data_IF_364127283656
#
_entry.id   IF_364127283656
#
_cell.length_a   1.000
_cell.length_b   1.000
_cell.length_c   1.000
_cell.angle_alpha   90.00
_cell.angle_beta   90.00
_cell.angle_gamma   90.00
#
_symmetry.space_group_name_H-M   'P 1'
#
loop_
_entity.id
_entity.type
_entity.pdbx_description
1 polymer ?
#
# COMPACT_ATOMS: atom_id res chain seq x y z
N UNK A 1 -24.58 -7.09 -24.33
CA UNK A 1 -25.70 -6.39 -24.00
C UNK A 1 -25.28 -5.08 -23.52
N UNK A 2 -24.34 -4.25 -23.91
CA UNK A 2 -23.51 -3.31 -23.24
C UNK A 2 -23.19 -2.05 -24.18
N UNK A 3 -24.01 -1.14 -23.86
CA UNK A 3 -24.50 0.28 -24.64
C UNK A 3 -25.83 1.04 -24.26
N UNK A 4 -25.64 1.15 -22.94
CA UNK A 4 -27.08 2.38 -22.43
C UNK A 4 -27.17 2.40 -21.02
N UNK A 5 -25.46 3.48 -20.63
CA UNK A 5 -25.67 3.98 -19.76
C UNK A 5 -24.92 5.22 -19.83
N UNK A 6 -25.25 6.19 -20.77
CA UNK A 6 -23.74 7.45 -21.07
C UNK A 6 -24.59 8.65 -20.95
N UNK A 7 -25.96 8.62 -20.58
CA UNK A 7 -26.45 10.08 -20.81
C UNK A 7 -27.26 10.51 -19.15
N UNK A 8 -26.58 10.25 -18.41
CA UNK A 8 -27.49 10.74 -16.97
C UNK A 8 -26.29 11.60 -15.80
N UNK A 9 -24.89 11.92 -16.56
CA UNK A 9 -24.00 12.41 -15.63
C UNK A 9 -23.11 13.58 -16.15
N UNK A 10 -24.35 14.88 -16.57
CA UNK A 10 -23.63 15.70 -16.58
C UNK A 10 -24.65 16.56 -15.64
N UNK A 11 -25.27 16.02 -13.98
CA UNK A 11 -25.66 17.16 -13.57
C UNK A 11 -25.19 16.76 -11.95
N UNK A 12 -24.41 15.62 -12.25
CA UNK A 12 -23.63 15.48 -10.39
C UNK A 12 -22.08 16.36 -10.44
N UNK A 13 -21.92 16.74 -11.49
CA UNK A 13 -20.77 18.02 -11.41
C UNK A 13 -20.87 19.32 -10.58
N UNK A 14 -21.87 19.28 -10.14
CA UNK A 14 -22.31 20.74 -9.78
C UNK A 14 -22.01 21.21 -8.06
N UNK A 15 -21.71 19.77 -7.29
CA UNK A 15 -21.88 19.92 -5.72
C UNK A 15 -20.29 19.62 -5.43
N UNK A 16 -18.90 19.63 -6.07
CA UNK A 16 -17.83 19.15 -5.57
C UNK A 16 -16.98 20.98 -6.17
N UNK A 17 -15.72 20.25 -5.14
CA UNK A 17 -14.51 21.47 -5.83
C UNK A 17 -14.07 21.06 -7.81
N UNK A 18 -13.73 22.02 -8.12
CA UNK A 18 -13.73 21.48 -9.84
C UNK A 18 -11.99 20.87 -10.23
N UNK A 19 -11.20 20.89 -8.65
CA UNK A 19 -10.05 20.46 -8.76
C UNK A 19 -10.36 18.69 -8.41
N UNK A 20 -11.34 18.51 -7.50
CA UNK A 20 -11.73 16.98 -7.33
C UNK A 20 -11.58 15.79 -8.01
N UNK A 21 -10.82 14.85 -7.67
CA UNK A 21 -10.50 13.71 -8.84
C UNK A 21 -11.93 13.38 -8.92
N UNK A 22 -12.75 12.56 -10.12
CA UNK A 22 -13.80 12.69 -10.68
C UNK A 22 -14.25 11.28 -9.82
N UNK A 23 -13.37 10.30 -9.68
CA UNK A 23 -13.46 9.10 -8.88
C UNK A 23 -14.15 8.96 -7.51
N UNK A 24 -13.45 10.42 -6.77
CA UNK A 24 -13.69 10.33 -5.73
C UNK A 24 -15.06 10.77 -5.03
N UNK A 25 -16.03 11.05 -6.15
CA UNK A 25 -17.47 12.05 -5.73
C UNK A 25 -18.61 10.66 -5.36
N UNK A 26 -18.07 9.53 -5.67
CA UNK A 26 -18.83 8.15 -4.85
C UNK A 26 -18.41 7.46 -3.93
N UNK A 27 -16.95 8.41 -3.14
CA UNK A 27 -16.49 7.74 -2.09
C UNK A 27 -16.97 8.55 -0.68
N UNK A 28 -17.63 7.74 -0.12
CA UNK A 28 -18.06 8.30 0.98
C UNK A 28 -16.71 8.30 2.61
N UNK A 29 -16.38 9.52 2.53
CA UNK A 29 -15.61 9.80 3.74
C UNK A 29 -16.24 10.22 5.12
N UNK A 30 -15.35 9.99 6.18
CA UNK A 30 -15.31 10.32 7.59
C UNK A 30 -14.43 11.07 7.91
N UNK A 31 -14.14 12.03 9.18
CA UNK A 31 -13.44 12.42 9.96
C UNK A 31 -12.44 11.42 10.26
N UNK A 32 -11.06 11.58 10.20
CA UNK A 32 -10.18 10.83 10.96
C UNK A 32 -10.13 10.74 11.96
N UNK A 33 -10.03 11.56 12.27
CA UNK A 33 -9.92 12.10 14.15
C UNK A 33 -11.49 11.90 14.49
N UNK A 34 -12.52 12.17 14.28
CA UNK A 34 -14.32 12.02 14.82
C UNK A 34 -14.90 11.09 14.35
N UNK A 35 -14.06 10.40 13.21
CA UNK A 35 -15.13 9.33 12.71
C UNK A 35 -16.33 10.30 12.28
N UNK A 36 -17.31 11.66 12.38
CA UNK A 36 -18.32 12.14 12.03
C UNK A 36 -18.24 12.58 10.47
N UNK A 37 -19.08 12.74 9.35
CA UNK A 37 -19.28 12.97 8.08
C UNK A 37 -18.63 14.45 8.03
N UNK A 38 -17.72 14.46 6.85
CA UNK A 38 -17.37 15.33 6.03
C UNK A 38 -18.41 16.37 5.31
N UNK A 39 -18.06 17.68 4.96
CA UNK A 39 -18.87 18.44 3.59
C UNK A 39 -17.61 18.84 3.47
N UNK A 40 -18.00 18.58 1.55
CA UNK A 40 -17.04 19.09 0.77
C UNK A 40 -17.87 20.35 -0.19
N UNK A 41 -18.10 21.24 0.43
CA UNK A 41 -18.04 22.64 -0.08
C UNK A 41 -17.48 23.31 -1.23
N UNK A 42 -18.58 22.90 -2.69
CA UNK A 42 -18.10 23.59 -4.12
C UNK A 42 -17.01 24.63 -3.89
N UNK A 43 -16.92 25.56 -3.20
CA UNK A 43 -16.10 26.68 -3.08
C UNK A 43 -14.99 26.75 -2.60
N UNK A 44 -14.44 25.59 -1.92
CA UNK A 44 -13.46 25.65 -0.90
C UNK A 44 -12.72 24.65 -1.59
N UNK A 45 -11.20 24.21 -1.53
CA UNK A 45 -10.24 23.03 -1.88
C UNK A 45 -10.10 22.14 -1.11
N UNK A 46 -11.26 21.94 -0.18
CA UNK A 46 -11.27 21.50 1.41
C UNK A 46 -12.58 20.22 1.79
N UNK A 47 -11.90 19.02 2.57
CA UNK A 47 -13.04 18.68 2.93
C UNK A 47 -13.19 19.06 4.00
N UNK A 48 -13.84 18.70 4.77
CA UNK A 48 -14.61 20.05 6.28
C UNK A 48 -15.12 19.18 7.24
N UNK A 49 -15.04 19.09 8.54
CA UNK A 49 -15.56 18.28 9.61
C UNK A 49 -16.27 19.06 10.75
N UNK A 50 -17.77 19.11 10.36
CA UNK A 50 -18.90 19.78 11.06
C UNK A 50 -18.65 19.87 12.37
N UNK A 51 -17.87 19.03 13.28
CA UNK A 51 -17.61 18.57 14.25
C UNK A 51 -16.26 18.90 14.92
N UNK A 52 -15.40 18.44 14.65
CA UNK A 52 -14.16 18.85 15.35
C UNK A 52 -13.44 19.81 14.60
N UNK A 53 -14.33 20.85 13.87
CA UNK A 53 -13.89 21.88 12.64
C UNK A 53 -12.85 22.11 12.27
N UNK A 54 -11.96 20.37 11.69
CA UNK A 54 -10.95 20.39 10.97
C UNK A 54 -11.05 20.20 9.68
N UNK A 55 -10.54 21.27 8.59
CA UNK A 55 -9.93 21.19 7.09
C UNK A 55 -9.09 20.02 6.71
N UNK A 56 -9.42 19.12 5.95
CA UNK A 56 -8.37 18.63 4.97
C UNK A 56 -8.22 19.13 3.47
N UNK A 57 -7.26 19.60 3.12
CA UNK A 57 -6.69 20.08 1.99
C UNK A 57 -6.92 19.47 1.12
N UNK A 58 -7.03 19.58 -0.47
CA UNK A 58 -7.00 18.92 -1.92
C UNK A 58 -5.73 19.19 -2.10
N UNK A 59 -4.78 18.91 -2.77
CA UNK A 59 -3.79 18.55 -3.06
C UNK A 59 -3.80 18.12 -4.94
N UNK A 60 -3.72 18.95 -5.72
CA UNK A 60 -4.02 18.19 -7.47
C UNK A 60 -5.36 17.35 -7.26
N UNK A 61 -6.03 17.56 -7.05
CA UNK A 61 -7.28 16.78 -6.90
C UNK A 61 -7.35 15.54 -5.37
N UNK A 62 -6.56 15.27 -5.07
CA UNK A 62 -6.42 14.33 -3.99
C UNK A 62 -6.37 14.78 -2.47
N UNK A 63 -7.25 14.63 -1.42
CA UNK A 63 -7.68 14.82 -0.33
C UNK A 63 -6.44 14.59 0.50
N UNK A 64 -6.25 15.27 1.56
CA UNK A 64 -5.17 14.79 2.45
C UNK A 64 -5.60 14.53 4.00
N UNK A 65 -5.74 13.48 3.97
CA UNK A 65 -6.35 13.40 5.80
C UNK A 65 -5.47 12.85 6.91
N UNK A 66 -4.46 12.85 6.47
CA UNK A 66 -2.86 12.62 7.44
C UNK A 66 -3.53 13.35 8.75
N UNK A 67 -3.32 12.56 9.65
CA UNK A 67 -3.34 12.93 11.37
C UNK A 67 -1.84 13.23 11.76
N UNK A 68 -0.70 12.46 11.01
CA UNK A 68 0.71 12.91 11.64
C UNK A 68 1.17 12.95 10.05
N UNK A 69 2.70 13.00 9.79
CA UNK A 69 3.80 13.03 8.53
C UNK A 69 3.99 12.01 8.34
N UNK A 70 4.38 11.83 6.64
CA UNK A 70 5.32 10.59 6.23
C UNK A 70 6.44 10.15 7.34
N UNK A 71 6.57 9.24 7.29
CA UNK A 71 7.94 8.63 8.19
C UNK A 71 9.62 9.53 7.88
N UNK A 72 9.68 9.77 6.86
CA UNK A 72 10.91 10.16 6.69
C UNK A 72 10.20 11.69 5.82
N UNK A 73 9.54 11.96 6.05
CA UNK A 73 8.87 13.79 5.14
C UNK A 73 7.80 14.44 6.24
N UNK A 74 8.29 16.01 6.39
CA UNK A 74 6.89 16.74 7.22
C UNK A 74 6.35 16.94 6.25
N UNK A 75 5.05 17.19 6.48
CA UNK A 75 3.96 17.77 5.75
C UNK A 75 4.65 18.80 4.44
N UNK A 76 5.51 19.64 4.83
CA UNK A 76 5.94 20.86 4.21
C UNK A 76 6.97 20.27 2.71
N UNK A 77 7.55 19.44 3.02
CA UNK A 77 8.60 18.59 1.91
C UNK A 77 7.87 17.56 1.63
N UNK A 78 6.72 16.88 1.75
CA UNK A 78 5.91 15.64 0.64
C UNK A 78 5.01 17.22 0.19
N UNK A 79 4.29 17.66 0.58
CA UNK A 79 3.94 19.26 -0.65
C UNK A 79 5.17 19.34 -1.71
N UNK A 80 6.26 20.28 -1.07
CA UNK A 80 7.00 20.42 -2.17
C UNK A 80 7.68 19.36 -2.86
N UNK A 81 7.91 18.17 -2.65
CA UNK A 81 8.28 17.38 -3.54
C UNK A 81 6.96 16.19 -4.41
N UNK A 82 5.49 17.04 -4.12
CA UNK A 82 4.48 16.82 -4.91
C UNK A 82 4.34 17.48 -5.89
N UNK A 83 5.13 18.73 -5.76
CA UNK A 83 4.55 20.37 -6.85
C UNK A 83 5.69 19.41 -7.62
N UNK A 84 7.19 19.03 -7.36
CA UNK A 84 8.03 18.61 -8.52
C UNK A 84 7.06 17.23 -9.54
N UNK A 85 6.47 16.26 -9.08
CA UNK A 85 5.80 15.59 -9.85
C UNK A 85 4.31 16.41 -10.48
N UNK A 86 3.29 16.90 -10.15
CA UNK A 86 2.46 17.74 -10.69
C UNK A 86 3.04 18.54 -11.80
N UNK A 87 4.32 19.13 -11.73
CA UNK A 87 5.07 19.89 -12.68
C UNK A 87 5.14 19.34 -14.00
N UNK A 88 5.50 17.62 -13.96
CA UNK A 88 5.93 16.89 -14.86
C UNK A 88 4.78 15.70 -15.09
N UNK A 89 3.72 15.63 -14.47
CA UNK A 89 2.82 14.51 -14.78
C UNK A 89 2.06 14.43 -15.68
N UNK A 90 2.13 15.28 -16.64
CA UNK A 90 1.56 15.44 -18.02
C UNK A 90 2.76 15.55 -18.81
N UNK A 91 4.05 15.69 -18.77
CA UNK A 91 4.71 16.10 -19.83
C UNK A 91 6.12 14.60 -19.91
N UNK A 92 5.66 13.57 -19.02
CA UNK A 92 6.54 12.69 -19.05
C UNK A 92 6.24 11.16 -18.87
N UNK A 93 6.41 10.16 -19.02
CA UNK A 93 6.11 8.95 -19.27
C UNK A 93 6.08 8.25 -17.73
N UNK A 94 5.85 7.45 -17.30
CA UNK A 94 5.77 6.92 -15.68
C UNK A 94 7.26 6.81 -15.59
N UNK A 95 8.19 6.20 -16.21
CA UNK A 95 9.69 5.69 -16.26
C UNK A 95 10.59 7.04 -16.19
N UNK A 96 9.95 8.16 -16.87
CA UNK A 96 10.93 9.04 -16.94
C UNK A 96 10.39 10.36 -15.59
N UNK A 97 8.95 9.80 -15.34
CA UNK A 97 8.82 10.77 -14.27
C UNK A 97 9.49 10.48 -12.65
N UNK A 98 9.38 8.93 -12.89
CA UNK A 98 10.33 8.55 -11.69
C UNK A 98 11.79 8.75 -11.47
N UNK A 99 12.37 8.75 -12.89
CA UNK A 99 13.81 9.12 -12.71
C UNK A 99 13.82 10.68 -12.34
N UNK A 100 13.14 11.25 -12.59
CA UNK A 100 12.97 12.74 -12.79
C UNK A 100 12.74 12.94 -11.02
N UNK A 101 11.91 12.51 -10.44
CA UNK A 101 11.75 12.33 -9.10
C UNK A 101 12.73 12.27 -8.14
N UNK A 102 13.39 11.11 -8.88
CA UNK A 102 14.72 10.29 -7.78
C UNK A 102 15.62 11.37 -7.95
N UNK A 103 15.86 11.96 -9.08
CA UNK A 103 17.19 12.76 -9.09
C UNK A 103 17.28 14.35 -8.18
N UNK A 104 15.85 14.43 -7.53
CA UNK A 104 16.03 15.29 -6.46
C UNK A 104 15.88 14.54 -4.93
N UNK A 105 15.49 13.30 -4.93
CA UNK A 105 15.05 12.77 -3.69
C UNK A 105 16.46 12.84 -2.84
N UNK A 106 16.42 13.25 -1.82
CA UNK A 106 18.07 13.24 -0.82
C UNK A 106 17.86 12.55 -0.13
N UNK A 107 16.63 11.65 0.03
CA UNK A 107 16.69 10.62 1.22
C UNK A 107 17.06 9.36 0.37
N UNK A 108 16.59 9.05 -0.65
CA UNK A 108 17.43 7.80 -1.84
C UNK A 108 18.67 7.82 -2.13
N UNK A 109 19.86 6.60 -2.01
CA UNK A 109 20.70 7.05 -2.23
C UNK A 109 21.16 6.50 -3.51
N UNK A 110 21.67 7.51 -4.06
CA UNK A 110 21.98 7.60 -5.73
C UNK A 110 22.50 6.03 -6.31
N UNK A 111 23.29 5.11 -5.26
CA UNK A 111 23.29 3.96 -6.32
C UNK A 111 22.16 3.17 -5.51
N UNK A 112 21.08 3.06 -5.26
CA UNK A 112 19.62 2.21 -4.75
C UNK A 112 18.62 2.85 -5.90
N UNK A 113 18.69 3.98 -6.28
CA UNK A 113 17.94 4.34 -7.00
C UNK A 113 16.98 3.90 -8.69
N UNK A 114 17.68 3.34 -9.31
CA UNK A 114 17.98 2.26 -10.54
C UNK A 114 16.88 1.07 -10.01
N UNK A 115 17.09 0.43 -8.56
CA UNK A 115 16.49 -0.50 -8.35
C UNK A 115 14.58 -0.37 -7.67
N UNK A 116 15.02 1.01 -7.28
CA UNK A 116 13.47 1.44 -6.76
C UNK A 116 12.53 1.75 -7.99
N UNK A 117 13.26 2.54 -9.05
CA UNK A 117 12.15 2.81 -10.45
C UNK A 117 12.09 1.34 -11.06
N UNK A 118 12.97 0.30 -11.28
CA UNK A 118 12.68 -0.80 -11.86
C UNK A 118 11.63 -1.86 -10.97
N UNK A 119 11.72 -1.25 -9.45
CA UNK A 119 10.93 -2.30 -8.60
C UNK A 119 9.48 -1.49 -8.93
N UNK A 120 8.93 0.08 -8.74
CA UNK A 120 8.02 0.45 -9.25
C UNK A 120 7.52 -0.13 -10.62
N UNK A 121 7.90 0.53 -11.86
CA UNK A 121 7.56 -0.44 -12.97
C UNK A 121 7.48 -1.98 -13.32
N UNK A 122 7.99 -2.68 -12.34
CA UNK A 122 8.01 -3.98 -12.50
C UNK A 122 6.77 -4.45 -11.36
N UNK A 123 6.31 -3.82 -10.80
CA UNK A 123 5.50 -4.07 -9.45
C UNK A 123 4.32 -4.78 -9.55
N UNK A 124 3.74 -4.54 -11.06
CA UNK A 124 2.29 -5.30 -11.38
C UNK A 124 2.21 -6.74 -11.30
N UNK A 125 3.17 -7.49 -11.58
CA UNK A 125 3.63 -8.91 -11.68
C UNK A 125 3.69 -9.40 -10.10
N UNK A 126 4.14 -8.68 -9.28
CA UNK A 126 3.80 -8.76 -7.55
C UNK A 126 2.30 -8.90 -7.14
N UNK A 127 1.58 -8.25 -7.75
CA UNK A 127 0.21 -7.62 -7.48
C UNK A 127 -0.46 -8.72 -7.89
N UNK A 128 0.17 -8.87 -9.22
CA UNK A 128 -0.94 -9.93 -9.63
C UNK A 128 -1.19 -11.00 -8.79
N UNK A 129 -0.06 -11.63 -8.51
CA UNK A 129 0.33 -12.64 -7.70
C UNK A 129 -0.65 -12.82 -6.23
N UNK A 130 -0.58 -11.51 -6.11
CA UNK A 130 -1.79 -11.07 -4.75
C UNK A 130 -3.25 -11.28 -4.90
N UNK A 131 -3.34 -11.12 -6.23
CA UNK A 131 -4.64 -10.79 -6.68
C UNK A 131 -5.35 -12.20 -6.90
N UNK A 132 -4.22 -13.08 -7.67
CA UNK A 132 -4.41 -14.75 -7.59
C UNK A 132 -5.02 -15.38 -6.44
N UNK A 133 -4.11 -15.40 -5.59
CA UNK A 133 -4.21 -15.48 -4.10
C UNK A 133 -5.66 -15.75 -3.09
N UNK A 134 -6.06 -14.46 -3.95
CA UNK A 134 -7.39 -13.98 -3.23
C UNK A 134 -8.63 -14.11 -4.04
N UNK A 135 -8.14 -15.12 -5.29
CA UNK A 135 -9.38 -15.08 -5.99
C UNK A 135 -9.14 -16.58 -5.98
N UNK A 136 -8.39 -17.19 -6.32
CA UNK A 136 -8.10 -18.67 -6.20
C UNK A 136 -8.33 -19.72 -5.57
N UNK A 137 -8.57 -19.20 -3.96
CA UNK A 137 -8.59 -19.37 -2.36
C UNK A 137 -7.65 -20.69 -2.46
N UNK A 138 -6.19 -20.50 -2.81
CA UNK A 138 -5.01 -21.00 -2.80
C UNK A 138 -4.74 -21.31 -0.95
N UNK A 139 -5.33 -19.61 -0.46
CA UNK A 139 -5.11 -19.54 1.13
C UNK A 139 -6.20 -19.90 1.87
N UNK A 140 -7.57 -19.21 1.00
CA UNK A 140 -8.55 -19.67 1.88
C UNK A 140 -10.01 -20.00 0.65
N UNK A 141 -11.06 -19.91 1.19
CA UNK A 141 -12.64 -19.72 0.09
C UNK A 141 -12.19 -18.86 -0.73
N UNK A 142 -12.42 -18.88 -1.54
CA UNK A 142 -12.15 -17.34 -2.95
C UNK A 142 -12.54 -15.87 -2.08
N UNK A 143 -12.03 -14.76 -2.05
CA UNK A 143 -12.82 -13.89 -1.56
C UNK A 143 -13.72 -13.04 -2.47
N UNK A 144 -15.27 -13.25 -2.65
CA UNK A 144 -16.14 -12.11 -2.96
C UNK A 144 -16.06 -11.03 -2.63
N UNK A 145 -15.26 -9.61 -3.38
CA UNK A 145 -15.05 -8.72 -3.16
C UNK A 145 -16.08 -7.63 -4.31
N UNK A 146 -16.58 -6.67 -3.92
CA UNK A 146 -16.55 -5.81 -4.78
C UNK A 146 -16.01 -4.04 -4.80
N UNK A 147 -15.99 -3.95 -2.99
CA UNK A 147 -15.31 -2.80 -2.60
C UNK A 147 -13.68 -3.29 -2.04
N UNK A 148 -13.17 -2.78 -2.38
CA UNK A 148 -11.15 -2.72 -2.35
C UNK A 148 -10.42 -1.59 -2.02
N UNK A 149 -10.14 -1.48 -0.71
CA UNK A 149 -9.43 -0.54 -0.07
C UNK A 149 -7.41 -1.44 -0.27
N UNK A 150 -6.70 -0.51 -1.09
CA UNK A 150 -5.34 -0.49 -0.96
C UNK A 150 -4.38 0.21 0.22
N UNK A 151 -4.03 -0.29 1.21
CA UNK A 151 -3.50 0.56 1.89
C UNK A 151 -1.97 0.48 1.33
N UNK A 152 -0.96 2.28 1.17
CA UNK A 152 0.06 1.97 1.11
C UNK A 152 0.25 1.50 -0.49
N UNK A 153 -0.23 2.12 -1.16
CA UNK A 153 -0.93 1.79 -2.61
C UNK A 153 0.90 2.64 -3.92
N UNK A 154 0.96 3.35 -2.90
CA UNK A 154 2.58 3.54 -3.77
C UNK A 154 2.21 4.38 -5.49
N UNK A 155 3.36 3.77 -6.27
CA UNK A 155 2.84 3.72 -7.53
C UNK A 155 1.75 3.04 -8.21
N UNK A 156 0.88 2.66 -7.56
CA UNK A 156 -0.27 2.25 -8.19
C UNK A 156 -0.11 0.84 -8.71
N UNK A 157 0.68 0.19 -8.32
CA UNK A 157 0.89 -1.38 -8.72
C UNK A 157 -0.35 -2.40 -8.83
N UNK A 158 -0.61 -2.41 -7.71
CA UNK A 158 -1.75 -3.48 -7.18
C UNK A 158 -3.23 -2.46 -8.32
N UNK A 159 -3.67 -1.50 -7.73
CA UNK A 159 -4.47 -0.69 -8.27
C UNK A 159 -4.48 -0.63 -10.04
N UNK A 160 -3.58 -0.84 -10.62
CA UNK A 160 -3.71 -1.05 -12.25
C UNK A 160 -3.76 -2.28 -12.30
N UNK A 161 -3.83 -3.54 -11.38
CA UNK A 161 -4.14 -4.86 -11.70
C UNK A 161 -5.84 -5.66 -11.16
N UNK A 162 -5.65 -4.75 -10.28
CA UNK A 162 -7.71 -5.16 -9.33
C UNK A 162 -8.57 -3.76 -9.91
N UNK A 163 -7.98 -2.69 -10.67
CA UNK A 163 -9.38 -1.66 -11.15
C UNK A 163 -10.43 -2.17 -12.33
N UNK A 164 -9.44 -3.46 -13.18
CA UNK A 164 -10.14 -3.85 -13.85
C UNK A 164 -11.56 -5.49 -13.37
N UNK A 165 -10.99 -5.61 -12.32
CA UNK A 165 -11.32 -6.88 -11.69
C UNK A 165 -12.59 -6.66 -10.47
N UNK A 166 -12.41 -5.36 -9.99
CA UNK A 166 -13.39 -4.90 -9.24
C UNK A 166 -14.65 -4.07 -9.38
N UNK A 167 -15.55 -3.28 -8.83
CA UNK A 167 -16.92 -2.65 -8.99
C UNK A 167 -16.23 -1.41 -8.58
N UNK A 168 -14.99 -1.59 -7.20
CA UNK A 168 -14.30 -0.15 -6.72
C UNK A 168 -13.23 -0.39 -6.70
N UNK A 169 -12.33 0.57 -6.40
CA UNK A 169 -10.46 0.04 -6.07
C UNK A 169 -10.16 1.53 -5.58
N UNK A 170 -10.10 1.55 -4.44
CA UNK A 170 -9.94 2.74 -3.56
C UNK A 170 -8.35 2.45 -3.48
N UNK A 171 -7.13 3.64 -3.28
CA UNK A 171 -5.88 3.67 -2.96
C UNK A 171 -5.31 4.65 -2.33
N UNK A 172 -5.27 4.30 -1.05
CA UNK A 172 -4.29 5.09 -0.32
C UNK A 172 -2.64 4.68 0.15
N UNK A 173 -1.93 5.93 0.30
CA UNK A 173 -0.79 6.25 0.92
C UNK A 173 -0.75 7.55 1.68
N UNK A 174 0.47 7.44 2.24
CA UNK A 174 0.49 8.44 3.07
C UNK A 174 1.83 9.67 2.92
N UNK A 175 2.51 9.11 1.55
CA UNK A 175 2.96 9.91 0.48
C UNK A 175 2.46 10.92 -0.53
N UNK A 176 1.49 11.75 -0.60
CA UNK A 176 0.82 12.57 -1.54
C UNK A 176 1.33 12.46 -2.85
N UNK A 177 2.77 12.41 -2.83
CA UNK A 177 3.32 12.49 -4.52
C UNK A 177 3.25 10.93 -4.97
N UNK A 178 3.21 10.26 -4.03
CA UNK A 178 3.22 8.84 -4.80
C UNK A 178 2.04 8.82 -5.73
N UNK A 179 0.86 9.04 -5.08
CA UNK A 179 -0.17 9.14 -5.55
C UNK A 179 -0.78 9.90 -6.65
N UNK A 180 0.07 10.79 -6.53
CA UNK A 180 0.45 11.13 -8.35
C UNK A 180 1.00 11.01 -8.87
N UNK A 181 2.19 10.02 -9.05
CA UNK A 181 3.04 9.45 -9.76
C UNK A 181 1.58 8.10 -9.82
N UNK A 182 0.89 7.21 -9.35
CA UNK A 182 0.29 6.38 -9.26
C UNK A 182 -0.89 7.08 -10.43
N UNK A 183 -1.23 8.52 -10.71
CA UNK A 183 -1.71 8.70 -11.76
C UNK A 183 -1.41 8.69 -13.22
N UNK A 184 -0.36 8.69 -13.09
CA UNK A 184 0.66 8.71 -14.05
C UNK A 184 0.66 7.45 -14.69
N UNK A 185 0.80 6.45 -14.10
CA UNK A 185 0.44 5.07 -14.91
C UNK A 185 -0.68 4.86 -15.04
N UNK A 186 -1.87 5.42 -14.61
CA UNK A 186 -3.03 5.15 -15.18
C UNK A 186 -3.46 5.61 -16.75
N UNK A 187 -2.74 7.21 -16.54
CA UNK A 187 -2.56 7.75 -17.62
C UNK A 187 -1.51 7.05 -18.71
N UNK A 188 -0.66 6.92 -18.57
CA UNK A 188 0.16 5.71 -19.48
C UNK A 188 -0.68 4.73 -20.11
N UNK A 189 -1.26 3.93 -19.31
CA UNK A 189 -2.04 3.13 -19.88
C UNK A 189 -3.84 3.72 -20.23
N UNK A 190 -4.21 4.46 -20.07
CA UNK A 190 -5.44 4.97 -21.09
C UNK A 190 -6.71 4.36 -20.20
N UNK A 191 -5.77 4.24 -19.07
CA UNK A 191 -7.07 3.74 -17.49
C UNK A 191 -7.83 4.73 -17.30
N UNK A 192 -8.84 4.58 -16.68
CA UNK A 192 -9.56 5.78 -15.43
C UNK A 192 -8.58 5.58 -14.41
N UNK A 193 -8.48 6.48 -13.13
CA UNK A 193 -7.85 7.06 -12.13
C UNK A 193 -8.46 6.42 -11.29
N UNK A 194 -8.66 5.73 -10.78
CA UNK A 194 -9.00 5.08 -9.53
C UNK A 194 -9.35 6.59 -8.37
N UNK A 195 -10.15 5.86 -7.03
CA UNK A 195 -10.17 6.97 -6.47
C UNK A 195 -8.74 7.05 -5.20
N UNK A 196 -8.31 7.81 -5.17
CA UNK A 196 -7.00 8.10 -4.55
C UNK A 196 -6.66 9.03 -3.43
N UNK A 197 -6.14 8.93 -2.19
CA UNK A 197 -6.70 9.38 -0.97
C UNK A 197 -5.48 9.26 -0.18
N UNK A 198 -5.01 10.62 0.51
CA UNK A 198 -3.79 10.80 1.42
C UNK A 198 -4.19 10.46 2.67
N UNK A 199 -3.58 9.84 3.49
CA UNK A 199 -4.25 9.32 4.78
C UNK A 199 -2.92 8.51 5.50
N UNK A 200 -3.00 8.54 6.51
CA UNK A 200 -1.90 7.70 7.68
C UNK A 200 -2.96 6.26 7.46
N UNK A 201 -2.78 4.93 8.02
CA UNK A 201 -3.40 3.71 7.96
C UNK A 201 -3.85 3.67 9.43
N UNK A 202 -3.19 4.32 10.05
CA UNK A 202 -3.69 4.05 11.40
C UNK A 202 -5.10 5.15 11.92
N UNK A 203 -5.26 5.82 10.79
CA UNK A 203 -6.77 6.80 10.71
C UNK A 203 -6.88 6.82 9.36
N UNK A 204 -7.86 5.64 9.13
CA UNK A 204 -8.83 5.22 7.90
C UNK A 204 -10.11 6.47 8.10
N UNK A 205 -10.52 7.22 6.73
CA UNK A 205 -11.08 8.44 6.67
C UNK A 205 -12.40 7.64 6.33
N UNK A 206 -12.46 6.22 5.75
CA UNK A 206 -13.66 5.42 5.84
C UNK A 206 -14.84 5.36 6.61
N UNK A 207 -16.51 5.03 6.24
CA UNK A 207 -17.01 4.43 7.55
C UNK A 207 -16.80 3.08 8.34
N UNK A 208 -17.53 2.76 9.20
CA UNK A 208 -17.87 1.86 9.70
C UNK A 208 -17.72 0.61 8.18
N UNK A 209 -17.28 -0.65 8.77
CA UNK A 209 -17.85 -1.39 7.43
C UNK A 209 -18.46 -1.06 6.46
N UNK A 210 -17.51 -0.50 5.49
CA UNK A 210 -17.44 0.19 4.23
C UNK A 210 -16.87 -0.29 2.96
N UNK A 211 -16.15 -1.22 3.21
CA UNK A 211 -15.24 -2.15 2.33
C UNK A 211 -15.51 -3.64 2.61
N UNK A 212 -14.62 -4.65 1.34
CA UNK A 212 -14.95 -5.84 1.82
C UNK A 212 -13.87 -6.40 1.87
N UNK A 213 -12.70 -6.13 0.83
CA UNK A 213 -11.78 -6.40 0.88
C UNK A 213 -10.51 -5.50 1.27
N UNK A 214 -9.48 -5.02 1.88
CA UNK A 214 -8.42 -4.85 2.31
C UNK A 214 -7.34 -5.25 1.81
N UNK A 215 -6.02 -4.81 0.79
CA UNK A 215 -5.03 -5.06 0.68
C UNK A 215 -3.73 -3.98 1.19
N UNK A 216 -2.89 -5.26 1.67
CA UNK A 216 -1.53 -4.08 2.11
C UNK A 216 -0.19 -4.85 1.61
N UNK A 217 0.47 -4.54 1.35
CA UNK A 217 1.70 -4.95 0.64
C UNK A 217 3.15 -3.91 1.20
N UNK A 218 3.83 -4.89 1.55
CA UNK A 218 5.52 -3.93 2.15
C UNK A 218 5.31 -2.58 2.62
N UNK A 219 3.69 -2.64 3.41
CA UNK A 219 3.59 -0.76 4.27
C UNK A 219 3.68 -1.59 5.75
N UNK A 220 3.00 -2.47 6.32
CA UNK A 220 2.80 -2.89 7.80
C UNK A 220 4.69 -2.45 8.35
N UNK A 221 5.55 -2.90 7.63
CA UNK A 221 6.65 -2.64 8.49
C UNK A 221 7.21 -0.89 9.02
N UNK A 222 6.49 -0.12 8.06
CA UNK A 222 6.20 1.56 8.22
C UNK A 222 5.79 2.12 9.05
N UNK A 223 4.54 1.65 9.66
CA UNK A 223 3.41 1.45 10.63
C UNK A 223 3.98 2.26 11.38
N UNK A 224 3.80 3.73 12.17
CA UNK A 224 4.04 3.56 13.75
C UNK A 224 3.22 2.28 14.60
N UNK A 225 1.95 2.58 14.52
CA UNK A 225 1.50 1.74 15.31
C UNK A 225 0.68 0.53 14.58
N UNK A 226 0.94 -0.91 14.47
CA UNK A 226 0.24 -1.64 13.59
C UNK A 226 -0.73 -2.46 14.45
N UNK A 227 -1.03 -2.05 15.75
CA UNK A 227 -2.04 -2.12 16.67
C UNK A 227 -3.45 -1.22 16.32
N UNK A 228 -3.12 0.10 15.99
CA UNK A 228 -3.93 1.13 15.72
C UNK A 228 -4.39 0.92 14.09
N UNK A 229 -3.24 0.44 13.38
CA UNK A 229 -4.01 0.03 11.66
C UNK A 229 -4.62 -1.18 11.74
N UNK A 230 -3.99 -2.14 12.66
CA UNK A 230 -5.49 -3.32 12.46
C UNK A 230 -6.51 -3.31 12.90
N UNK A 231 -7.10 -2.30 13.49
CA UNK A 231 -7.92 -1.87 14.79
C UNK A 231 -9.01 -1.17 13.38
N UNK A 232 -8.26 -0.19 12.74
CA UNK A 232 -9.14 0.71 11.84
C UNK A 232 -9.31 -0.33 10.61
N UNK A 233 -8.43 -1.57 10.31
CA UNK A 233 -8.74 -2.11 8.90
C UNK A 233 -9.96 -3.29 9.78
N UNK A 234 -9.95 -3.15 10.43
CA UNK A 234 -10.96 -3.83 11.65
C UNK A 234 -12.61 -3.35 11.44
N UNK A 235 -12.43 -2.13 11.84
CA UNK A 235 -13.59 -1.12 11.71
C UNK A 235 -13.95 -0.71 10.49
N UNK A 236 -13.35 -0.49 9.56
CA UNK A 236 -13.68 -0.04 7.79
C UNK A 236 -14.20 -1.73 7.86
N UNK A 237 -14.10 -2.82 7.64
CA UNK A 237 -13.55 -4.10 6.82
C UNK A 237 -15.57 -3.99 7.46
N UNK A 238 -16.02 -4.66 6.38
CA UNK A 238 -17.62 -5.33 6.24
C UNK A 238 -17.80 -6.16 7.24
N UNK A 239 -18.47 -7.31 7.60
CA UNK A 239 -18.90 -8.10 8.33
C UNK A 239 -18.07 -9.38 7.42
N UNK A 240 -17.79 -10.26 7.85
CA UNK A 240 -17.08 -11.44 6.78
C UNK A 240 -15.70 -11.15 5.61
N UNK A 241 -15.59 -9.52 5.84
CA UNK A 241 -14.40 -8.87 4.99
C UNK A 241 -12.94 -9.45 5.48
N UNK A 242 -12.08 -9.04 4.33
CA UNK A 242 -10.62 -9.89 4.76
C UNK A 242 -9.99 -9.21 4.59
N UNK A 243 -8.82 -8.79 5.47
CA UNK A 243 -7.94 -8.38 5.51
C UNK A 243 -6.45 -9.39 4.23
N UNK A 244 -5.64 -8.73 3.62
CA UNK A 244 -4.46 -9.29 3.35
C UNK A 244 -3.43 -8.46 3.72
N UNK A 245 -2.40 -9.16 4.63
CA UNK A 245 -1.03 -8.43 4.81
C UNK A 245 0.08 -9.08 3.70
N UNK A 246 0.82 -8.74 2.57
CA UNK A 246 2.36 -9.17 2.53
C UNK A 246 3.13 -8.21 3.24
N UNK A 247 3.84 -8.95 3.69
CA UNK A 247 5.12 -8.46 5.03
C UNK A 247 6.19 -8.94 5.18
N UNK A 248 6.90 -8.17 5.22
CA UNK A 248 8.66 -8.50 5.76
C UNK A 248 8.99 -9.30 7.24
N UNK A 249 9.42 -10.20 6.94
CA UNK A 249 9.71 -11.26 8.62
C UNK A 249 10.77 -10.31 8.79
N UNK A 250 10.93 -10.09 10.23
CA UNK A 250 11.39 -9.52 11.32
C UNK A 250 13.09 -10.69 11.12
N UNK A 251 13.02 -11.97 11.20
CA UNK A 251 13.71 -13.27 11.52
C UNK A 251 13.69 -14.04 10.17
N UNK A 252 14.33 -12.92 9.10
CA UNK A 252 14.10 -13.49 7.71
C UNK A 252 15.95 -14.03 7.59
N UNK A 253 16.42 -15.23 7.77
CA UNK A 253 17.54 -15.41 6.88
C UNK A 253 18.11 -14.54 5.49
N UNK A 254 16.89 -14.41 4.71
CA UNK A 254 17.45 -13.56 3.30
C UNK A 254 18.02 -11.86 4.14
N UNK A 255 18.67 -10.94 2.96
CA UNK A 255 18.81 -9.69 3.21
C UNK A 255 17.72 -9.27 3.10
N UNK A 256 17.65 -8.14 4.39
CA UNK A 256 16.72 -7.28 4.53
C UNK A 256 16.45 -6.51 3.12
N UNK A 257 15.14 -6.34 2.47
CA UNK A 257 14.71 -5.74 1.29
C UNK A 257 15.11 -4.41 1.65
N UNK A 258 15.25 -3.58 2.98
CA UNK A 258 15.80 -2.01 2.43
C UNK A 258 17.06 -1.43 3.04
N UNK A 259 17.30 -2.28 3.51
CA UNK A 259 18.88 -2.24 4.06
C UNK A 259 19.74 -2.98 2.95
N UNK A 260 19.82 -4.33 2.73
CA UNK A 260 20.60 -5.57 1.41
C UNK A 260 21.64 -5.63 2.51
N UNK A 261 21.46 -5.88 3.66
CA UNK A 261 22.29 -6.53 4.30
C UNK A 261 21.75 -7.96 5.34
N UNK A 262 22.60 -8.94 5.45
CA UNK A 262 21.70 -10.32 6.20
C UNK A 262 22.01 -9.66 7.94
N UNK A 263 21.09 -10.46 8.50
CA UNK A 263 20.87 -10.31 9.89
C UNK A 263 20.35 -9.61 10.65
N UNK A 264 19.90 -7.97 9.88
CA UNK A 264 19.50 -6.78 10.48
C UNK A 264 19.05 -7.17 11.56
N UNK A 265 17.67 -8.09 11.16
CA UNK A 265 16.31 -8.38 12.11
C UNK A 265 16.47 -9.39 13.35
N UNK A 266 17.68 -9.71 13.31
CA UNK A 266 18.13 -11.06 14.63
C UNK A 266 19.01 -10.15 15.66
N UNK A 267 19.31 -8.31 15.16
CA UNK A 267 19.89 -7.54 16.17
C UNK A 267 18.90 -7.45 16.94
N UNK A 268 19.33 -6.74 18.63
CA UNK A 268 18.16 -5.77 19.00
C UNK A 268 18.13 -4.54 18.55
N UNK A 269 16.39 -4.49 18.71
CA UNK A 269 16.02 -2.92 17.51
C UNK A 269 16.72 -1.89 18.25
N UNK A 270 17.23 -1.70 18.96
CA UNK A 270 18.11 -0.55 19.24
C UNK A 270 19.50 -0.22 18.98
N UNK A 271 19.91 -1.28 18.11
CA UNK A 271 21.26 -1.70 17.77
C UNK A 271 21.00 -1.22 15.88
N UNK A 272 19.98 -2.18 15.44
CA UNK A 272 19.45 -2.29 14.12
C UNK A 272 20.09 -0.55 12.95
N UNK A 273 19.73 0.16 13.54
CA UNK A 273 19.78 1.40 13.23
C UNK A 273 21.13 1.71 13.22
N UNK A 274 21.94 1.83 14.05
CA UNK A 274 23.25 2.10 14.32
C UNK A 274 24.22 1.41 12.92
N UNK A 275 23.64 -0.10 13.30
CA UNK A 275 24.15 -1.01 12.26
C UNK A 275 23.94 -0.72 11.03
N UNK A 276 23.04 -0.70 10.24
CA UNK A 276 22.41 -0.80 9.38
C UNK A 276 23.44 0.49 8.56
N UNK A 277 22.93 1.84 9.55
CA UNK A 277 24.09 2.97 8.92
C UNK A 277 25.80 3.21 8.70
N UNK A 278 25.93 2.17 9.87
CA UNK A 278 27.58 1.87 10.15
C UNK A 278 27.89 1.37 8.37
N UNK A 279 26.98 0.06 8.32
CA UNK A 279 27.26 -0.67 7.45
C UNK A 279 26.67 -0.42 5.34
N UNK A 280 26.22 0.94 5.36
CA UNK A 280 25.50 0.95 4.22
C UNK A 280 25.38 2.64 4.33
N UNK A 281 25.29 3.20 5.25
CA UNK A 281 24.90 4.86 5.16
C UNK A 281 23.10 5.08 4.98
N UNK A 282 22.56 4.17 4.93
CA UNK A 282 21.30 4.23 5.23
C UNK A 282 20.49 4.42 6.14
N UNK A 283 19.42 4.96 5.98
CA UNK A 283 18.34 4.97 7.31
C UNK A 283 17.58 3.64 7.62
N UNK A 284 16.77 3.50 8.50
CA UNK A 284 16.51 2.94 9.31
C UNK A 284 15.52 2.72 10.33
N UNK A 285 15.55 3.83 10.57
CA UNK A 285 14.99 4.16 12.40
C UNK A 285 13.43 4.17 12.13
N UNK A 286 12.95 4.08 10.88
CA UNK A 286 11.59 3.93 10.59
C UNK A 286 10.74 3.12 10.26
N UNK A 287 11.88 1.63 10.16
CA UNK A 287 11.61 0.36 9.57
C UNK A 287 11.59 -0.57 10.49
N UNK A 288 10.08 -1.30 10.79
CA UNK A 288 10.30 -2.09 12.47
C UNK A 288 9.33 -3.32 11.51
N UNK A 289 10.03 -4.41 11.03
CA UNK A 289 9.51 -5.77 10.66
C UNK A 289 8.56 -6.37 12.33
N UNK A 290 7.89 -6.65 11.71
CA UNK A 290 7.25 -8.00 13.55
C UNK A 290 7.98 -9.51 12.48
N UNK A 291 7.76 -9.71 14.23
CA UNK A 291 7.91 -11.43 13.66
C UNK A 291 6.60 -11.78 13.70
N UNK A 292 6.35 -13.36 13.58
CA UNK A 292 4.70 -13.62 13.22
C UNK A 292 4.41 -13.89 14.45
N UNK A 293 5.08 -13.91 15.83
CA UNK A 293 4.88 -13.98 17.08
C UNK A 293 4.06 -12.31 17.36
N UNK A 294 4.99 -11.85 16.93
CA UNK A 294 4.25 -10.03 16.94
C UNK A 294 3.13 -9.70 16.59
N UNK A 295 2.81 -10.12 15.37
CA UNK A 295 1.94 -9.99 14.50
C UNK A 295 0.86 -10.55 14.71
N UNK A 296 0.24 -12.03 14.69
CA UNK A 296 -0.46 -12.45 16.02
C UNK A 296 -0.91 -12.41 17.37
N UNK A 297 -0.10 -11.82 17.47
CA UNK A 297 -0.65 -11.51 19.09
C UNK A 297 -1.54 -10.19 18.72
N UNK A 298 -1.20 -9.22 17.75
CA UNK A 298 -2.31 -7.82 17.79
C UNK A 298 -3.06 -8.43 16.76
N UNK A 299 -3.51 -9.19 15.49
CA UNK A 299 -4.05 -9.35 15.05
C UNK A 299 -5.17 -10.04 15.47
N UNK A 300 -5.20 -10.90 16.58
CA UNK A 300 -5.80 -11.81 17.39
C UNK A 300 -7.10 -10.87 18.01
N UNK A 301 -6.55 -10.32 18.37
CA UNK A 301 -7.45 -8.74 19.20
C UNK A 301 -8.66 -8.31 18.26
N UNK A 302 -8.52 -8.20 16.85
CA UNK A 302 -9.56 -7.87 15.89
C UNK A 302 -10.17 -8.88 15.13
N UNK A 303 -9.49 -10.04 14.60
CA UNK A 303 -9.70 -10.76 13.79
C UNK A 303 -9.71 -11.99 14.35
N UNK A 304 -11.58 -12.73 14.44
CA UNK A 304 -11.15 -14.22 14.61
C UNK A 304 -10.40 -15.32 13.63
N UNK A 305 -10.78 -15.54 12.46
CA UNK A 305 -9.57 -16.07 11.49
C UNK A 305 -8.61 -15.58 11.05
N UNK A 306 -7.36 -16.35 10.79
CA UNK A 306 -6.01 -16.06 10.93
C UNK A 306 -5.09 -16.92 10.27
N UNK A 307 -4.77 -16.60 8.84
CA UNK A 307 -3.71 -17.44 8.46
C UNK A 307 -2.74 -16.81 7.93
N UNK A 308 -1.73 -17.79 7.84
CA UNK A 308 -0.24 -16.94 7.78
C UNK A 308 0.60 -18.10 6.34
N UNK A 309 0.71 -18.01 5.52
CA UNK A 309 1.14 -18.59 4.17
C UNK A 309 2.40 -17.70 3.79
N UNK A 310 3.35 -19.07 3.51
CA UNK A 310 4.89 -19.00 2.57
C UNK A 310 4.51 -18.42 1.53
N UNK A 311 5.37 -17.22 0.71
CA UNK A 311 4.73 -16.52 -0.46
C UNK A 311 5.08 -17.50 -1.25
N UNK A 312 4.87 -17.81 -2.75
CA UNK A 312 5.37 -18.51 -3.37
C UNK A 312 5.67 -17.77 -4.37
N UNK A 313 7.15 -18.26 -4.66
CA UNK A 313 7.61 -17.62 -5.69
C UNK A 313 7.43 -18.06 -7.30
N UNK A 314 7.26 -16.70 -7.69
CA UNK A 314 6.77 -16.67 -9.68
C UNK A 314 7.73 -17.49 -10.04
N UNK A 315 7.87 -18.63 -11.20
CA UNK A 315 9.13 -19.38 -11.59
C UNK A 315 9.67 -18.56 -12.87
N UNK A 316 8.53 -17.84 -13.74
CA UNK A 316 8.50 -16.87 -14.60
C UNK A 316 9.55 -15.77 -14.35
N UNK A 317 9.01 -15.00 -13.32
CA UNK A 317 9.47 -14.05 -12.53
C UNK A 317 11.55 -14.00 -12.56
N UNK A 318 11.50 -15.65 -11.69
CA UNK A 318 12.64 -15.76 -11.36
C UNK A 318 13.77 -15.51 -12.53
N UNK A 319 13.46 -15.97 -13.89
CA UNK A 319 14.13 -15.96 -15.58
C UNK A 319 14.67 -15.33 -15.56
N UNK A 320 14.42 -13.70 -15.11
CA UNK A 320 15.61 -12.55 -15.31
C UNK A 320 16.55 -12.11 -14.32
N UNK A 321 16.84 -13.45 -13.11
CA UNK A 321 17.76 -13.33 -12.08
C UNK A 321 18.70 -13.97 -12.37
N UNK A 322 20.11 -13.69 -11.69
CA UNK A 322 21.02 -14.86 -11.51
C UNK A 322 20.64 -15.88 -11.79
N UNK A 323 21.31 -16.94 -11.99
CA UNK A 323 21.93 -18.37 -11.98
C UNK A 323 21.50 -18.82 -10.16
N UNK A 324 22.32 -18.25 -9.35
CA UNK A 324 22.24 -18.46 -8.00
C UNK A 324 20.70 -18.17 -7.37
N UNK A 325 20.31 -16.61 -7.68
CA UNK A 325 19.16 -16.50 -7.20
C UNK A 325 17.65 -17.70 -7.93
N UNK A 326 18.12 -17.83 -8.94
CA UNK A 326 17.20 -18.96 -9.79
C UNK A 326 16.81 -20.14 -8.96
N UNK A 327 18.68 -20.94 -8.12
CA UNK A 327 18.62 -21.94 -7.40
C UNK A 327 17.95 -21.30 -5.92
N UNK A 328 18.22 -20.60 -5.56
CA UNK A 328 17.74 -19.95 -4.13
C UNK A 328 15.89 -20.00 -4.35
N UNK A 329 15.48 -19.59 -5.16
CA UNK A 329 14.05 -19.64 -5.00
C UNK A 329 13.56 -20.92 -5.92
N UNK A 330 14.12 -21.99 -6.26
CA UNK A 330 13.86 -23.39 -6.81
C UNK A 330 13.97 -24.09 -5.87
N UNK A 331 14.90 -24.00 -4.63
CA UNK A 331 15.35 -24.73 -3.13
C UNK A 331 14.18 -23.95 -2.44
N UNK A 332 14.04 -22.36 -2.52
CA UNK A 332 13.22 -22.24 -1.24
C UNK A 332 11.58 -22.71 -1.38
N UNK A 333 10.92 -22.90 -3.06
CA UNK A 333 9.30 -23.46 -3.26
C UNK A 333 9.42 -24.79 -3.33
N UNK A 334 10.77 -25.89 -3.07
CA UNK A 334 10.39 -26.95 -2.98
C UNK A 334 10.26 -27.59 -1.41
N UNK A 335 10.89 -26.66 -0.20
CA UNK A 335 11.10 -26.55 0.88
C UNK A 335 10.01 -26.02 1.58
N UNK A 336 8.64 -25.11 1.05
CA UNK A 336 7.95 -24.53 1.48
C UNK A 336 6.35 -25.42 1.40
N UNK A 337 6.54 -26.39 0.30
CA UNK A 337 5.74 -27.59 0.03
C UNK A 337 5.79 -28.72 1.07
N UNK A 338 7.37 -29.15 1.33
CA UNK A 338 7.44 -30.20 2.68
C UNK A 338 7.04 -29.71 4.03
N UNK A 339 6.16 -30.81 4.74
CA UNK A 339 5.24 -30.38 5.93
C UNK A 339 6.61 -29.90 7.03
N UNK A 340 7.53 -30.75 6.96
CA UNK A 340 8.90 -30.66 8.14
C UNK A 340 9.43 -29.23 8.03
N UNK A 341 9.39 -28.23 7.08
CA UNK A 341 10.42 -27.23 6.73
C UNK A 341 9.26 -26.51 6.94
N UNK A 342 7.79 -26.21 6.90
CA UNK A 342 6.98 -25.05 6.72
C UNK A 342 6.90 -24.46 7.85
N UNK A 343 7.21 -25.07 9.33
CA UNK A 343 6.74 -24.27 10.35
C UNK A 343 8.26 -23.28 10.61
N UNK A 344 9.49 -24.56 10.33
CA UNK A 344 10.73 -23.34 10.34
C UNK A 344 10.60 -22.37 9.47
N UNK A 345 10.18 -22.14 8.04
CA UNK A 345 10.58 -21.11 7.14
C UNK A 345 8.86 -20.14 7.72
N UNK A 346 8.26 -20.61 8.19
CA UNK A 346 7.31 -19.08 8.75
C UNK A 346 7.71 -18.55 9.97
N UNK A 347 8.74 -19.06 10.72
CA UNK A 347 9.60 -18.13 11.02
C UNK A 347 10.69 -17.65 10.78
N UNK A 348 11.38 -18.40 10.21
CA UNK A 348 12.71 -17.51 9.64
C UNK A 348 12.87 -17.56 8.05
N UNK A 349 11.51 -17.52 7.02
CA UNK A 349 11.30 -17.28 5.78
C UNK A 349 11.78 -15.68 5.65
N UNK A 350 11.23 -14.83 4.37
CA UNK A 350 11.63 -13.68 3.61
C UNK A 350 10.63 -12.63 4.37
N UNK A 351 9.03 -13.39 4.04
CA UNK A 351 7.98 -12.61 4.33
C UNK A 351 6.61 -13.82 4.31
N UNK A 352 5.91 -13.18 4.92
CA UNK A 352 4.51 -13.95 4.99
C UNK A 352 3.36 -13.03 3.96
N UNK A 353 2.58 -13.91 3.48
CA UNK A 353 1.27 -13.35 3.05
C UNK A 353 0.25 -13.85 4.22
N UNK A 354 -0.26 -12.60 4.72
CA UNK A 354 -1.36 -13.11 6.35
C UNK A 354 -2.62 -12.28 5.81
N UNK A 355 -3.43 -13.49 5.86
CA UNK A 355 -5.28 -13.03 5.98
C UNK A 355 -5.84 -13.30 6.65
N UNK A 356 -6.58 -12.35 7.21
CA UNK A 356 -7.10 -12.17 8.40
C UNK A 356 -8.89 -11.61 7.91
N UNK A 357 -10.10 -12.37 8.89
CA UNK A 357 -11.37 -12.17 8.20
C UNK A 357 -11.62 -11.72 9.51
N UNK A 358 -12.66 -10.62 9.33
CA UNK A 358 -13.56 -9.71 10.47
C UNK A 358 -14.90 -10.92 10.74
N UNK A 359 -14.98 -10.88 11.62
CA UNK A 359 -16.03 -11.75 12.77
C UNK A 359 -17.34 -11.34 12.19
#
# INVERSE_FOLDING_TARGET
MLRQCLHLAEDSNADYPPSLLPSLREVAFVCPLCHEKLTVPREREVYHCVNCTKDYLLHGGIPDFRVFPDPFLSFQEDHDRTEIVLAALERYPLERLLEHYWSFSDITPVALRPKFIRSALLGEHRAGRSLRLLSDGTVERPVTARRVLEIGSGTGNFLAVATPQYELVIGTDIAMRWLHVSRRRFMDKGLPVPPLVCCCAEYLPFPDNSVDLIVTASTLEFVRDKEKMLAECARTLEADGVLYVNTVNRYSVAKDPYAYLWGVGFLPRAWQARYVRWRRGAHYENIKPCSLSELNKVAKKFFAYRKYALPEVDMEALSEFSPATRLQGRIYSSLRRAPVFKSLLQRIGPSWDALFRKS
#
